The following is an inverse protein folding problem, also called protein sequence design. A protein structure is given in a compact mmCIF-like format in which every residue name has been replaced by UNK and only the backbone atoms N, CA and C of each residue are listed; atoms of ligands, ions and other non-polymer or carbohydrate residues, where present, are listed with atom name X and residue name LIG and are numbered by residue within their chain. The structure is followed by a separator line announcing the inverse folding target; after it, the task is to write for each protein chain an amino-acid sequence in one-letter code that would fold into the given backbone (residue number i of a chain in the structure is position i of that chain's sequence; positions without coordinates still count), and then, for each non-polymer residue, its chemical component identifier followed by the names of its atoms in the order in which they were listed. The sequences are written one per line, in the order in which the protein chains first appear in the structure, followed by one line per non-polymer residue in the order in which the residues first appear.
data_IF_967558400048
#
_entry.id   IF_967558400048
#
_cell.length_a   1.000
_cell.length_b   1.000
_cell.length_c   1.000
_cell.angle_alpha   90.00
_cell.angle_beta   90.00
_cell.angle_gamma   90.00
#
_symmetry.space_group_name_H-M   'P 1'
#
loop_
_entity.id
_entity.type
_entity.pdbx_description
1 polymer ?
#
# COMPACT_ATOMS: atom_id res chain seq x y z
N UNK A 1 1.18 0.33 -56.52
CA UNK A 1 0.66 -0.16 -55.47
C UNK A 1 1.89 -0.51 -54.40
N UNK A 2 2.80 -1.25 -54.92
CA UNK A 2 3.86 -1.75 -54.37
C UNK A 2 4.85 -0.55 -54.13
N UNK A 3 5.01 0.39 -54.77
CA UNK A 3 6.25 1.39 -54.45
C UNK A 3 5.76 2.45 -53.27
N UNK A 4 4.46 2.19 -53.11
CA UNK A 4 4.55 3.52 -52.25
C UNK A 4 4.22 2.94 -50.95
N UNK A 5 4.08 1.29 -50.53
CA UNK A 5 4.44 0.55 -49.12
C UNK A 5 5.64 0.53 -49.00
N UNK A 6 6.39 0.44 -50.11
CA UNK A 6 7.94 0.26 -49.98
C UNK A 6 8.92 1.29 -49.33
N UNK A 7 7.86 2.61 -49.43
CA UNK A 7 8.97 3.86 -49.54
C UNK A 7 7.77 4.46 -48.07
N UNK A 8 6.96 4.09 -47.34
CA UNK A 8 6.38 4.42 -46.24
C UNK A 8 7.02 3.88 -45.03
N UNK A 9 7.02 2.27 -45.69
CA UNK A 9 7.69 1.03 -44.38
C UNK A 9 8.72 1.64 -44.02
N UNK A 10 9.83 2.29 -44.13
CA UNK A 10 10.92 2.78 -43.53
C UNK A 10 10.60 4.20 -42.83
N UNK A 11 10.14 5.29 -43.03
CA UNK A 11 9.22 6.31 -42.55
C UNK A 11 8.61 5.88 -41.39
N UNK A 12 7.55 5.10 -41.02
CA UNK A 12 7.15 4.56 -40.06
C UNK A 12 7.89 4.11 -39.30
N UNK A 13 8.75 3.06 -39.40
CA UNK A 13 10.19 1.76 -39.11
C UNK A 13 10.86 3.39 -37.89
N UNK A 14 11.37 4.05 -38.85
CA UNK A 14 12.09 5.63 -38.41
C UNK A 14 11.54 6.63 -37.43
N UNK A 15 10.16 6.98 -37.34
CA UNK A 15 8.96 7.53 -36.64
C UNK A 15 8.87 6.39 -35.09
N UNK A 16 8.79 5.13 -35.32
CA UNK A 16 8.78 4.40 -34.38
C UNK A 16 9.70 4.17 -33.69
N UNK A 17 11.09 4.19 -34.01
CA UNK A 17 12.19 4.08 -33.43
C UNK A 17 12.51 5.68 -32.88
N UNK A 18 12.19 6.83 -33.63
CA UNK A 18 12.44 7.86 -32.28
C UNK A 18 11.22 8.29 -31.72
N UNK A 19 10.23 7.50 -31.80
CA UNK A 19 9.17 7.87 -30.45
C UNK A 19 9.66 6.71 -29.24
N UNK A 20 10.89 5.84 -29.71
CA UNK A 20 11.07 4.76 -28.54
C UNK A 20 12.61 5.65 -27.84
N UNK A 21 13.24 6.49 -28.75
CA UNK A 21 14.49 6.79 -28.17
C UNK A 21 14.07 8.63 -27.64
N UNK A 22 13.15 8.74 -27.85
CA UNK A 22 12.48 9.69 -27.18
C UNK A 22 11.49 9.58 -25.55
N UNK A 23 11.17 7.90 -25.90
CA UNK A 23 11.37 7.36 -24.09
C UNK A 23 12.34 7.41 -23.45
N UNK A 24 13.08 6.52 -24.16
CA UNK A 24 14.40 6.18 -23.12
C UNK A 24 15.11 7.36 -22.73
N UNK A 25 15.38 8.46 -23.30
CA UNK A 25 15.63 9.89 -22.88
C UNK A 25 14.50 10.51 -21.01
N UNK A 26 13.53 10.14 -21.09
CA UNK A 26 12.63 10.33 -20.07
C UNK A 26 13.69 9.81 -18.52
N UNK A 27 13.43 10.53 -17.60
CA UNK A 27 13.76 9.70 -16.56
C UNK A 27 13.10 8.55 -15.96
N UNK A 28 13.44 7.90 -15.17
CA UNK A 28 12.71 6.20 -14.40
C UNK A 28 11.32 6.74 -13.77
N UNK A 29 10.55 6.25 -13.81
CA UNK A 29 9.70 6.26 -12.50
C UNK A 29 9.35 5.43 -11.70
N UNK A 30 10.71 4.41 -12.02
CA UNK A 30 10.70 3.22 -10.83
C UNK A 30 11.36 3.52 -9.66
N UNK A 31 10.47 3.03 -8.53
CA UNK A 31 11.13 3.19 -6.85
C UNK A 31 12.51 2.15 -6.84
N UNK A 32 13.34 2.12 -6.14
CA UNK A 32 14.25 1.20 -5.86
C UNK A 32 13.74 0.91 -4.20
N UNK A 33 12.95 -0.60 -4.66
CA UNK A 33 12.24 -0.92 -3.17
C UNK A 33 13.30 -2.32 -2.26
N UNK A 34 13.84 -2.03 -1.46
CA UNK A 34 13.11 -1.86 -0.08
C UNK A 34 13.04 -0.42 0.10
N UNK A 35 14.43 0.21 -0.29
CA UNK A 35 15.29 1.24 0.50
C UNK A 35 14.31 3.01 -0.12
N UNK A 36 13.35 2.95 -1.45
CA UNK A 36 12.89 3.67 -1.42
C UNK A 36 11.37 3.27 -1.17
N UNK A 37 10.10 3.86 -1.10
CA UNK A 37 8.98 3.45 -0.51
C UNK A 37 8.29 4.53 -1.11
N UNK A 38 7.07 4.09 -1.90
CA UNK A 38 5.94 5.04 -2.24
C UNK A 38 4.85 5.23 -0.86
N UNK A 39 5.00 6.63 -0.75
CA UNK A 39 3.97 7.05 0.20
C UNK A 39 3.16 6.62 0.12
N UNK A 40 2.22 6.07 1.04
CA UNK A 40 0.52 5.40 1.37
C UNK A 40 -0.54 6.45 1.35
N UNK A 41 -1.37 6.20 1.05
CA UNK A 41 -2.39 7.23 1.00
C UNK A 41 -2.95 7.38 2.69
N UNK A 42 -3.69 7.83 3.09
CA UNK A 42 -4.13 8.14 4.73
C UNK A 42 -5.82 7.02 4.21
N UNK A 43 -6.14 6.61 3.48
CA UNK A 43 -7.23 5.79 3.03
C UNK A 43 -6.96 4.42 2.69
N UNK A 44 -5.81 4.31 2.42
CA UNK A 44 -5.27 2.68 2.45
C UNK A 44 -5.70 2.28 2.95
N UNK A 45 -5.82 0.48 2.63
CA UNK A 45 -6.65 -0.48 3.45
C UNK A 45 -5.89 -1.61 3.75
N UNK A 46 -4.83 -1.42 4.52
CA UNK A 46 -3.63 -2.38 4.98
C UNK A 46 -3.83 -3.67 6.23
N UNK A 47 -3.17 -4.10 6.88
CA UNK A 47 -2.98 -5.15 8.19
C UNK A 47 -3.90 -3.95 9.24
N UNK A 48 -5.20 -5.16 9.58
CA UNK A 48 -6.08 -4.61 10.68
C UNK A 48 -5.27 -4.25 11.88
N UNK A 49 -5.67 -3.37 12.70
CA UNK A 49 -4.94 -2.72 14.29
C UNK A 49 -6.17 -2.79 15.27
N UNK A 50 -5.69 -2.76 16.10
CA UNK A 50 -6.49 -2.69 17.67
C UNK A 50 -6.32 -1.55 18.45
N UNK A 51 -7.14 -0.12 18.31
CA UNK A 51 -6.83 0.86 19.19
C UNK A 51 -6.51 0.43 20.91
N UNK A 52 -5.86 1.19 21.42
CA UNK A 52 -6.14 1.69 22.83
C UNK A 52 -6.69 2.84 23.16
N UNK A 53 -6.89 3.23 24.23
CA UNK A 53 -7.68 4.52 24.80
C UNK A 53 -6.15 5.42 25.03
N UNK A 54 -6.28 6.73 25.27
CA UNK A 54 -4.44 7.74 25.70
C UNK A 54 -4.39 6.60 27.32
N UNK A 55 -5.32 6.54 27.96
CA UNK A 55 -4.83 5.83 29.64
C UNK A 55 -3.96 4.39 29.08
N UNK A 56 -4.04 3.48 27.74
CA UNK A 56 -3.60 2.73 27.26
C UNK A 56 -4.62 0.74 27.58
N UNK A 57 -5.68 1.38 28.24
CA UNK A 57 -6.55 -0.07 27.72
C UNK A 57 -7.41 0.28 26.27
N UNK A 58 -7.38 -1.18 26.24
CA UNK A 58 -8.26 -1.42 24.85
C UNK A 58 -9.17 -0.63 24.73
N UNK A 59 -9.58 -0.49 23.21
CA UNK A 59 -10.96 -0.02 23.23
C UNK A 59 -11.64 -0.66 22.82
N UNK A 60 -11.58 -2.02 22.49
CA UNK A 60 -12.33 -3.06 21.61
C UNK A 60 -13.06 -3.80 22.91
N UNK A 61 -14.22 -3.37 23.54
CA UNK A 61 -15.36 -3.95 24.42
C UNK A 61 -16.19 -5.28 23.89
N UNK A 62 -15.37 -6.02 23.33
CA UNK A 62 -16.32 -7.33 22.54
C UNK A 62 -17.59 -7.31 22.20
N UNK A 63 -18.19 -6.17 21.43
CA UNK A 63 -19.63 -6.16 21.48
C UNK A 63 -19.85 -6.95 19.66
N UNK A 64 -18.62 -7.75 19.46
CA UNK A 64 -18.80 -8.36 17.90
C UNK A 64 -19.15 -7.85 16.37
N UNK A 65 -19.66 -6.79 16.69
CA UNK A 65 -20.32 -5.99 15.38
C UNK A 65 -19.42 -6.19 13.98
N UNK A 66 -17.53 -5.90 14.42
CA UNK A 66 -17.02 -6.25 13.32
C UNK A 66 -16.57 -7.70 12.92
N UNK A 67 -17.41 -8.52 13.41
CA UNK A 67 -17.15 -10.00 13.20
C UNK A 67 -18.18 -10.70 12.82
N UNK A 68 -19.26 -9.69 12.54
CA UNK A 68 -20.94 -9.71 12.00
C UNK A 68 -20.58 -9.08 10.39
N UNK A 69 -20.27 -7.75 11.07
CA UNK A 69 -19.60 -6.91 9.44
C UNK A 69 -18.91 -7.75 8.80
N UNK A 70 -17.92 -8.65 8.98
CA UNK A 70 -17.10 -9.67 8.23
C UNK A 70 -17.97 -10.29 7.22
N UNK A 71 -17.91 -9.72 5.39
CA UNK A 71 -16.40 -9.91 4.87
C UNK A 71 -15.79 -8.61 4.91
N UNK A 72 -17.04 -7.05 4.84
CA UNK A 72 -16.99 -5.88 4.61
C UNK A 72 -17.39 -4.70 5.38
N UNK A 73 -16.45 -4.49 5.84
CA UNK A 73 -16.74 -3.09 6.10
C UNK A 73 -16.62 -3.26 8.41
N UNK A 74 -15.31 -3.94 9.14
CA UNK A 74 -15.53 -4.39 9.87
C UNK A 74 -14.84 -2.76 10.72
N UNK A 75 -14.49 -1.55 10.12
CA UNK A 75 -13.70 -0.42 10.44
C UNK A 75 -15.03 0.59 10.78
N UNK A 76 -16.12 0.60 9.80
CA UNK A 76 -17.14 1.76 9.66
C UNK A 76 -18.20 0.59 10.65
N UNK A 77 -18.14 -0.24 10.77
CA UNK A 77 -18.88 -1.16 12.38
C UNK A 77 -18.99 -0.84 13.28
N UNK A 78 -17.52 -0.47 13.53
CA UNK A 78 -17.01 -0.27 14.93
C UNK A 78 -17.83 0.61 15.50
N UNK A 79 -18.44 0.86 16.90
CA UNK A 79 -18.85 1.79 17.21
C UNK A 79 -17.93 2.82 18.25
N UNK A 80 -16.75 2.03 18.62
CA UNK A 80 -15.66 2.87 19.31
C UNK A 80 -14.30 3.22 18.87
N UNK A 81 -14.51 2.76 17.53
CA UNK A 81 -13.00 3.16 16.40
C UNK A 81 -12.02 2.10 17.13
N UNK A 82 -12.40 1.11 18.00
CA UNK A 82 -11.56 -0.23 18.05
C UNK A 82 -10.58 -0.97 17.33
N UNK A 83 -11.32 -0.45 15.77
CA UNK A 83 -10.42 -1.52 14.78
C UNK A 83 -10.47 -0.60 13.77
N UNK A 84 -9.06 -0.59 13.01
CA UNK A 84 -8.76 -0.13 11.86
C UNK A 84 -8.15 -0.71 11.20
N UNK A 85 -7.88 -0.13 9.31
CA UNK A 85 -7.00 -0.92 8.54
C UNK A 85 -5.82 0.02 8.69
N UNK A 86 -4.82 -0.12 9.10
CA UNK A 86 -3.43 0.32 8.88
C UNK A 86 -2.84 0.75 7.64
N UNK A 87 -1.71 1.62 7.55
CA UNK A 87 -1.20 1.86 6.30
C UNK A 87 -0.34 0.91 6.04
N UNK A 88 0.50 -0.55 6.95
CA UNK A 88 1.12 -1.58 6.69
C UNK A 88 0.34 -2.42 5.47
N UNK A 89 1.51 -2.67 4.56
CA UNK A 89 0.99 -3.50 3.54
C UNK A 89 2.08 -5.09 3.08
N UNK A 90 3.30 -4.56 3.54
CA UNK A 90 3.88 -5.87 3.81
C UNK A 90 3.59 -7.07 4.52
N UNK A 91 2.80 -7.54 4.38
CA UNK A 91 2.41 -8.83 5.39
C UNK A 91 2.84 -10.38 4.59
N UNK A 92 4.06 -10.03 4.08
CA UNK A 92 4.42 -11.52 2.80
C UNK A 92 5.17 -12.28 4.18
N UNK A 93 4.85 -13.72 3.98
CA UNK A 93 5.89 -14.63 5.18
C UNK A 93 5.54 -15.53 4.73
N UNK A 94 6.45 -16.53 4.84
CA UNK A 94 6.99 -17.93 4.58
C UNK A 94 6.02 -19.02 5.32
N UNK A 95 5.34 -18.50 6.33
CA UNK A 95 4.84 -19.28 7.15
C UNK A 95 3.42 -19.21 7.50
N UNK A 96 2.63 -20.18 7.14
CA UNK A 96 0.91 -20.15 7.13
C UNK A 96 0.76 -19.51 8.35
N UNK A 97 1.23 -20.07 9.60
CA UNK A 97 0.66 -19.21 11.27
C UNK A 97 0.88 -18.11 11.00
N UNK A 98 1.36 -17.00 10.64
CA UNK A 98 1.96 -15.63 10.74
C UNK A 98 0.53 -15.13 9.81
N UNK A 99 -0.64 -15.45 9.22
CA UNK A 99 -1.52 -14.88 8.27
C UNK A 99 -2.84 -15.41 9.60
N UNK A 100 -2.55 -15.98 10.40
CA UNK A 100 -3.66 -16.01 11.52
C UNK A 100 -3.13 -15.11 12.63
N UNK A 101 -3.88 -13.58 12.87
CA UNK A 101 -3.05 -13.04 13.76
C UNK A 101 -4.72 -13.14 14.98
N UNK A 102 -3.52 -13.42 15.89
CA UNK A 102 -4.30 -13.16 17.25
C UNK A 102 -4.43 -11.77 17.91
N UNK A 103 -5.34 -11.74 18.76
CA UNK A 103 -5.85 -10.41 19.62
C UNK A 103 -4.41 -9.20 19.62
N UNK A 104 -3.20 -10.15 20.28
CA UNK A 104 -1.52 -9.57 20.59
C UNK A 104 -1.14 -8.75 19.51
N UNK A 105 -1.55 -9.17 18.29
CA UNK A 105 -0.57 -9.48 17.37
C UNK A 105 -1.14 -8.12 16.12
N UNK A 106 -2.74 -7.87 16.78
CA UNK A 106 -3.34 -6.40 15.81
C UNK A 106 -3.49 -5.86 17.22
N UNK A 107 -3.15 -5.69 18.07
CA UNK A 107 -3.16 -4.76 19.38
C UNK A 107 -1.78 -3.53 19.29
N UNK A 108 -2.50 -2.73 19.15
CA UNK A 108 -1.29 -1.11 18.93
C UNK A 108 -0.32 -1.42 20.48
N UNK A 109 1.57 -1.02 20.15
CA UNK A 109 2.09 -1.11 21.12
C UNK A 109 1.90 0.49 22.10
N UNK A 110 2.33 0.17 23.50
CA UNK A 110 1.52 1.09 24.45
C UNK A 110 2.34 2.58 24.27
N UNK A 111 1.48 3.00 23.56
CA UNK A 111 2.18 4.82 23.96
C UNK A 111 2.24 4.85 22.27
N UNK A 112 2.26 4.35 21.35
CA UNK A 112 2.27 4.25 19.54
C UNK A 112 0.72 4.66 19.28
N UNK A 113 1.18 5.44 17.88
CA UNK A 113 0.31 6.08 17.14
C UNK A 113 -0.11 5.53 16.12
N UNK A 114 -1.12 5.56 15.42
CA UNK A 114 -1.23 4.22 14.35
C UNK A 114 -0.15 4.86 13.14
N UNK A 115 0.38 6.66 13.10
CA UNK A 115 1.18 6.62 11.75
C UNK A 115 2.57 5.26 12.53
N UNK A 116 2.52 5.47 13.50
CA UNK A 116 4.24 4.51 14.49
C UNK A 116 4.33 2.94 13.48
N UNK A 117 2.51 2.46 13.24
CA UNK A 117 2.56 1.68 12.56
C UNK A 117 2.59 1.13 11.07
N UNK A 118 2.73 2.57 10.77
CA UNK A 118 3.22 2.64 9.00
C UNK A 118 4.50 2.77 8.75
N UNK A 119 5.44 1.98 9.29
CA UNK A 119 6.81 1.69 9.39
C UNK A 119 6.64 0.58 9.15
N UNK A 120 6.55 0.12 7.19
CA UNK A 120 6.73 -1.23 6.88
C UNK A 120 8.11 -1.52 7.78
N UNK A 121 8.33 -2.55 7.75
CA UNK A 121 9.35 -3.93 8.25
C UNK A 121 10.78 -3.67 8.18
N UNK A 122 10.91 -2.85 6.90
CA UNK A 122 12.44 -2.85 6.71
C UNK A 122 12.76 -1.45 5.94
N UNK A 123 12.01 -0.21 6.01
CA UNK A 123 12.35 0.97 5.60
C UNK A 123 12.27 2.36 6.19
N UNK A 124 13.35 2.98 6.06
CA UNK A 124 13.42 4.22 6.85
C UNK A 124 12.72 5.32 5.57
N UNK A 125 11.71 5.97 6.10
CA UNK A 125 10.83 7.19 5.52
C UNK A 125 10.22 6.93 4.25
N UNK A 126 9.06 6.95 4.23
CA UNK A 126 8.35 6.87 2.95
C UNK A 126 8.59 8.17 2.52
N UNK A 127 9.20 8.34 0.91
CA UNK A 127 9.54 9.27 0.95
C UNK A 127 8.43 9.97 -0.16
N UNK A 128 7.85 11.24 -0.40
CA UNK A 128 6.61 11.37 -1.25
C UNK A 128 7.38 11.36 -3.17
N UNK A 129 7.19 10.12 -3.39
CA UNK A 129 7.62 10.49 -5.08
C UNK A 129 6.77 11.11 -5.43
N UNK A 130 6.81 11.99 -6.78
CA UNK A 130 6.31 12.96 -7.32
C UNK A 130 5.29 12.09 -8.31
N UNK A 131 3.92 12.27 -8.01
CA UNK A 131 2.96 11.70 -8.89
C UNK A 131 2.96 12.13 -10.21
N UNK A 132 3.70 11.54 -10.91
CA UNK A 132 3.56 11.56 -12.31
C UNK A 132 2.19 10.73 -12.75
N UNK A 133 1.25 11.74 -12.61
CA UNK A 133 -0.47 11.56 -13.06
C UNK A 133 -0.73 12.39 -13.40
#
# INVERSE_FOLDING_TARGET
MALKEILLGPIYIARALATTFKHNAKPIVTIEYPERQKAVPPRERGKHILHRYADGLEKCVGCELCAIACPVGCEEACPYDAITMGPRYDLADDHPDKFIAVKEDLLEPLGASVNDTAIPSGAPSAQPVARKW
#
